data_IF_438059997938
#
_entry.id   IF_438059997938
#
_cell.length_a   1.000
_cell.length_b   1.000
_cell.length_c   1.000
_cell.angle_alpha   90.00
_cell.angle_beta   90.00
_cell.angle_gamma   90.00
#
_symmetry.space_group_name_H-M   'P 1'
#
loop_
_entity.id
_entity.type
_entity.pdbx_description
1 polymer ?
#
# COMPACT_ATOMS: atom_id res chain seq x y z
N UNK A 1 -10.21 3.56 -3.73
CA UNK A 1 -9.37 4.65 -3.13
C UNK A 1 -9.43 5.56 -2.63
N UNK A 2 -9.89 6.51 -2.60
CA UNK A 2 -10.41 7.36 -2.09
C UNK A 2 -10.44 7.67 -0.26
N UNK A 3 -11.50 6.49 -0.76
CA UNK A 3 -11.60 6.13 0.99
C UNK A 3 -11.03 5.79 1.69
N UNK A 4 -9.51 5.30 1.58
CA UNK A 4 -8.32 4.95 2.49
C UNK A 4 -8.04 6.24 2.53
N UNK A 5 -8.33 7.66 1.89
CA UNK A 5 -7.43 8.75 1.91
C UNK A 5 -7.56 9.21 3.41
N UNK A 6 -6.03 9.92 4.07
CA UNK A 6 -5.77 10.15 5.65
C UNK A 6 -6.73 8.93 6.55
N UNK A 7 -6.89 7.68 5.92
CA UNK A 7 -6.78 6.77 7.00
C UNK A 7 -5.57 6.11 7.21
N UNK A 8 -5.38 5.65 8.78
CA UNK A 8 -4.59 4.53 8.98
C UNK A 8 -4.70 3.14 8.31
N UNK A 9 -4.11 2.46 7.37
CA UNK A 9 -4.24 1.14 6.75
C UNK A 9 -2.90 0.40 6.99
N UNK A 10 -3.62 -0.98 6.52
CA UNK A 10 -2.90 -1.65 6.40
C UNK A 10 -2.73 -2.64 5.19
N UNK A 11 -1.45 -3.05 4.27
CA UNK A 11 -1.60 -2.67 2.97
C UNK A 11 -0.70 -3.85 2.91
N UNK A 12 -1.07 -5.33 2.26
CA UNK A 12 -0.52 -6.38 1.55
C UNK A 12 0.16 -6.60 0.50
N UNK A 13 1.27 -6.63 0.34
CA UNK A 13 1.51 -6.53 -1.16
C UNK A 13 2.06 -7.79 -1.70
N UNK A 14 2.26 -8.44 -3.04
CA UNK A 14 2.97 -9.45 -3.45
C UNK A 14 4.17 -8.58 -4.19
N UNK A 15 5.64 -8.81 -3.40
CA UNK A 15 6.48 -8.30 -4.14
C UNK A 15 6.99 -9.49 -5.33
N UNK A 16 6.91 -9.17 -6.38
CA UNK A 16 7.17 -10.24 -7.38
C UNK A 16 8.86 -10.20 -7.21
N UNK A 17 9.51 -10.78 -6.11
CA UNK A 17 10.99 -11.27 -6.24
C UNK A 17 10.87 -12.91 -6.18
N UNK A 18 12.61 -12.68 -6.15
CA UNK A 18 12.67 -14.19 -6.21
C UNK A 18 11.77 -15.23 -4.99
N UNK A 19 11.64 -14.68 -4.23
CA UNK A 19 10.84 -15.84 -3.08
C UNK A 19 9.14 -15.71 -3.34
N UNK A 20 9.13 -14.51 -3.93
CA UNK A 20 7.54 -14.28 -4.37
C UNK A 20 6.67 -14.03 -2.93
N UNK A 21 7.38 -13.60 -1.98
CA UNK A 21 7.01 -13.08 -0.46
C UNK A 21 5.86 -12.38 -0.33
N UNK A 22 5.20 -12.29 0.51
CA UNK A 22 4.24 -11.16 0.75
C UNK A 22 4.91 -10.00 1.62
N UNK A 23 4.76 -8.97 1.30
CA UNK A 23 5.27 -7.55 2.51
C UNK A 23 4.23 -6.93 2.94
N UNK A 24 4.01 -6.56 4.37
CA UNK A 24 2.97 -6.05 4.69
C UNK A 24 3.79 -4.41 4.82
N UNK A 25 2.65 -3.19 4.85
CA UNK A 25 3.02 -2.19 4.94
C UNK A 25 1.86 -1.34 5.98
N UNK A 26 2.24 -0.20 6.73
CA UNK A 26 1.34 0.70 8.14
C UNK A 26 1.72 1.65 7.63
N UNK A 27 0.56 2.47 8.00
CA UNK A 27 1.11 3.83 7.31
C UNK A 27 -0.73 4.48 7.62
N UNK A 28 -0.53 6.12 7.01
CA UNK A 28 -1.68 6.85 6.51
C UNK A 28 -1.60 6.75 5.13
N UNK A 29 -2.45 6.53 4.86
CA UNK A 29 -2.53 7.00 3.20
C UNK A 29 -2.48 8.32 2.99
N UNK A 30 -1.30 9.49 2.57
CA UNK A 30 -1.79 10.90 2.40
C UNK A 30 -1.68 11.02 0.26
N UNK A 31 -1.33 9.95 -0.26
CA UNK A 31 -1.99 10.61 -1.45
C UNK A 31 -2.18 9.18 -2.51
N UNK A 32 -2.37 9.48 -3.44
CA UNK A 32 -1.97 8.33 -4.87
C UNK A 32 -2.90 8.58 -5.85
N UNK A 33 -2.21 7.72 -7.15
CA UNK A 33 -2.66 8.05 -8.38
C UNK A 33 -2.57 6.58 -9.09
N UNK A 34 -2.38 6.67 -10.25
CA UNK A 34 -2.97 5.43 -11.32
C UNK A 34 -2.27 4.05 -10.76
N UNK A 35 -0.71 4.24 -10.48
CA UNK A 35 0.38 3.24 -10.31
C UNK A 35 0.76 3.13 -9.30
N UNK A 36 0.72 4.12 -8.72
CA UNK A 36 1.06 4.41 -7.26
C UNK A 36 0.44 4.37 -5.92
N UNK A 37 0.71 4.43 -4.85
CA UNK A 37 0.41 4.78 -3.76
C UNK A 37 1.06 5.24 -2.72
N UNK A 38 0.57 6.20 -1.95
CA UNK A 38 1.85 6.88 -1.09
C UNK A 38 1.58 6.85 0.80
N UNK A 39 2.46 6.06 1.36
CA UNK A 39 2.06 6.51 2.96
C UNK A 39 2.88 7.87 3.80
N UNK A 40 2.46 8.22 4.73
CA UNK A 40 3.02 9.02 5.44
C UNK A 40 4.58 9.08 5.77
N UNK A 41 5.10 7.50 5.62
CA UNK A 41 6.49 6.92 6.11
C UNK A 41 7.03 6.91 5.29
N UNK A 42 6.99 7.81 4.19
CA UNK A 42 7.96 7.42 3.03
C UNK A 42 8.01 6.46 1.92
N UNK A 43 6.80 5.41 2.18
CA UNK A 43 6.84 3.96 1.49
C UNK A 43 5.44 4.45 0.43
N UNK A 44 6.38 4.54 -0.55
CA UNK A 44 5.96 4.50 -2.16
C UNK A 44 5.37 3.21 -2.59
N UNK A 45 3.91 2.52 -2.77
CA UNK A 45 3.74 1.18 -2.91
C UNK A 45 3.23 0.99 -4.64
N UNK A 46 4.14 0.20 -5.54
CA UNK A 46 2.99 0.28 -6.81
C UNK A 46 1.89 -0.88 -6.43
N UNK A 47 0.59 -0.34 -7.10
CA UNK A 47 -0.84 -0.31 -6.94
C UNK A 47 -0.57 -2.04 -7.29
N UNK A 48 -0.43 -2.60 -8.23
CA UNK A 48 -0.21 -3.94 -8.77
C UNK A 48 -0.08 -4.48 -8.55
N UNK A 49 0.60 -4.11 -7.25
CA UNK A 49 1.22 -5.78 -6.51
C UNK A 49 0.38 -5.55 -5.34
N UNK A 50 -0.66 -4.73 -5.14
CA UNK A 50 -1.33 -4.67 -3.64
C UNK A 50 -2.64 -6.22 -3.59
N UNK A 51 -2.11 -6.79 -3.06
CA UNK A 51 -3.05 -7.69 -2.24
C UNK A 51 -4.62 -7.50 -1.40
N UNK A 52 -4.05 -6.65 -0.73
CA UNK A 52 -5.65 -6.06 0.10
C UNK A 52 -5.18 -4.86 0.41
N UNK A 53 -5.77 -3.92 0.97
CA UNK A 53 -6.03 -2.64 1.55
C UNK A 53 -6.87 -2.66 2.92
N UNK A 54 -6.37 -2.93 4.11
CA UNK A 54 -7.91 -2.74 5.04
C UNK A 54 -7.08 -1.44 5.99
N UNK A 55 -8.78 -1.13 6.74
CA UNK A 55 -8.68 0.01 7.36
C UNK A 55 -8.53 -0.36 8.86
N UNK A 56 -7.07 0.49 9.76
CA UNK A 56 -6.52 -0.19 11.24
C UNK A 56 -7.72 1.00 11.80
#
# INVERSE_FOLDING_TARGET
MEKYLNQKVYILTILGGYNGGATSYKGVLTSYDEDYIYLDNNVCITRKYILSIELK
#
